data_IF_942858579571
#
_entry.id   IF_942858579571
#
_cell.length_a   1.000
_cell.length_b   1.000
_cell.length_c   1.000
_cell.angle_alpha   90.00
_cell.angle_beta   90.00
_cell.angle_gamma   90.00
#
_symmetry.space_group_name_H-M   'P 1'
#
loop_
_entity.id
_entity.type
_entity.pdbx_description
1 polymer ?
#
# COMPACT_ATOMS: atom_id res chain seq x y z
N UNK A 1 -0.68 6.45 -24.09
CA UNK A 1 -0.26 6.19 -22.25
C UNK A 1 -1.88 7.40 -21.62
N UNK A 2 -1.32 6.92 -20.33
CA UNK A 2 -2.30 7.23 -19.31
C UNK A 2 -2.11 7.61 -18.54
N UNK A 3 -2.80 9.17 -18.18
CA UNK A 3 -2.56 9.82 -16.74
C UNK A 3 -3.45 8.54 -15.67
N UNK A 4 -2.47 8.32 -14.54
CA UNK A 4 -3.00 7.86 -13.75
C UNK A 4 -2.70 8.61 -12.23
N UNK A 5 -3.10 7.79 -10.88
CA UNK A 5 -2.70 8.13 -9.62
C UNK A 5 -2.35 6.97 -9.47
N UNK A 6 -0.81 7.04 -8.54
CA UNK A 6 0.07 5.75 -8.23
C UNK A 6 0.20 5.75 -6.81
N UNK A 7 -0.20 4.97 -6.16
CA UNK A 7 0.00 4.72 -4.33
C UNK A 7 1.39 3.75 -4.53
N UNK A 8 1.60 3.82 -3.23
CA UNK A 8 2.72 2.92 -2.69
C UNK A 8 2.16 2.84 -1.26
N UNK A 9 1.86 1.68 -0.82
CA UNK A 9 1.06 1.24 0.78
C UNK A 9 1.94 0.55 1.63
N UNK A 10 2.87 0.93 2.45
CA UNK A 10 3.71 0.52 3.80
C UNK A 10 3.10 -0.06 4.79
N UNK A 11 2.85 -1.06 5.09
CA UNK A 11 2.25 -1.57 6.03
C UNK A 11 2.86 -2.65 7.03
N UNK A 12 2.70 -3.23 7.93
CA UNK A 12 3.22 -4.24 8.97
C UNK A 12 2.42 -5.42 8.47
N UNK A 13 3.28 -6.37 8.54
CA UNK A 13 2.83 -7.85 7.73
C UNK A 13 1.49 -8.00 8.53
N UNK A 14 1.44 -7.74 9.63
CA UNK A 14 0.16 -8.43 10.37
C UNK A 14 -0.81 -7.79 9.84
N UNK A 15 -1.24 -6.36 9.10
CA UNK A 15 -2.13 -5.74 8.67
C UNK A 15 -2.51 -6.38 7.11
N UNK A 16 -1.32 -6.72 6.17
CA UNK A 16 -1.71 -6.82 5.15
C UNK A 16 -2.92 -7.63 4.54
N UNK A 17 -3.59 -8.18 5.17
CA UNK A 17 -4.84 -9.34 4.94
C UNK A 17 -6.00 -7.87 4.68
N UNK A 18 -5.61 -7.29 6.02
CA UNK A 18 -6.96 -6.12 6.03
C UNK A 18 -7.31 -4.92 4.92
N UNK A 19 -5.74 -4.62 4.65
CA UNK A 19 -5.55 -3.94 3.44
C UNK A 19 -5.68 -4.30 2.27
N UNK A 20 -5.61 -5.50 1.98
CA UNK A 20 -6.26 -6.35 0.71
C UNK A 20 -7.43 -6.40 0.82
N UNK A 21 -8.70 -6.66 1.46
CA UNK A 21 -9.64 -6.94 1.85
C UNK A 21 -10.31 -4.85 1.88
N UNK A 22 -9.70 -4.55 2.13
CA UNK A 22 -9.79 -2.80 1.92
C UNK A 22 -9.75 -2.49 0.47
N UNK A 23 -8.99 -2.88 -0.19
CA UNK A 23 -8.67 -2.15 -1.68
C UNK A 23 -9.51 -3.16 -2.56
N UNK A 24 -10.04 -4.46 -2.24
CA UNK A 24 -10.90 -5.03 -2.79
C UNK A 24 -12.31 -4.75 -3.12
N UNK A 25 -12.52 -4.05 -1.75
CA UNK A 25 -13.91 -2.66 -1.59
C UNK A 25 -13.77 -2.19 -2.52
N UNK A 26 -13.00 -1.43 -2.24
CA UNK A 26 -13.03 -0.41 -3.39
C UNK A 26 -12.86 -0.31 -4.55
N UNK A 27 -12.93 -1.65 -5.12
CA UNK A 27 -12.83 -1.83 -6.97
C UNK A 27 -11.68 -2.00 -7.55
N UNK A 28 -10.55 -1.62 -6.53
CA UNK A 28 -9.51 -1.58 -7.40
C UNK A 28 -9.13 -3.06 -8.26
N UNK A 29 -9.03 -2.87 -9.57
CA UNK A 29 -8.56 -3.34 -10.88
C UNK A 29 -7.40 -4.61 -10.34
N UNK A 30 -6.34 -4.03 -9.91
CA UNK A 30 -5.08 -4.77 -9.71
C UNK A 30 -4.41 -4.28 -8.46
N UNK A 31 -3.26 -4.92 -8.39
CA UNK A 31 -1.78 -4.40 -7.40
C UNK A 31 -1.44 -5.15 -7.46
N UNK A 32 0.47 -4.77 -6.79
CA UNK A 32 1.01 -5.68 -6.19
C UNK A 32 1.89 -5.41 -4.93
N UNK A 33 1.74 -6.98 -4.38
CA UNK A 33 1.78 -7.30 -3.11
C UNK A 33 4.09 -7.20 -3.14
N UNK A 34 4.89 -6.59 -2.24
CA UNK A 34 6.04 -6.93 -2.46
C UNK A 34 5.87 -7.49 -0.36
N UNK A 35 6.43 -8.47 0.03
CA UNK A 35 6.39 -8.31 1.05
C UNK A 35 8.11 -8.56 1.29
N UNK A 36 8.25 -8.80 2.74
CA UNK A 36 9.52 -8.67 3.60
C UNK A 36 10.25 -7.24 3.24
N UNK A 37 9.97 -6.14 3.26
CA UNK A 37 10.63 -5.24 3.21
C UNK A 37 10.68 -4.72 4.28
N UNK A 38 12.54 -4.58 4.20
CA UNK A 38 12.37 -4.09 5.65
C UNK A 38 13.02 -2.67 5.54
N UNK A 39 13.44 -1.85 6.43
CA UNK A 39 14.05 -0.33 6.41
C UNK A 39 13.72 -0.02 7.74
N UNK A 40 13.91 1.84 7.86
CA UNK A 40 13.58 2.63 9.11
C UNK A 40 12.61 3.40 8.99
N UNK A 41 12.06 3.84 10.22
CA UNK A 41 10.93 4.66 10.50
C UNK A 41 10.78 5.16 12.06
N UNK A 42 9.51 5.50 11.82
CA UNK A 42 9.25 6.14 13.61
C UNK A 42 9.17 4.90 14.43
N UNK A 43 8.74 3.89 13.35
CA UNK A 43 8.73 2.73 14.84
C UNK A 43 10.31 1.90 14.88
N UNK A 44 11.11 2.12 14.63
CA UNK A 44 12.46 1.99 14.35
C UNK A 44 12.56 0.74 13.05
N UNK A 45 13.75 -0.04 13.22
CA UNK A 45 14.49 -0.48 12.42
C UNK A 45 13.39 -1.78 11.96
N UNK A 46 13.22 -2.30 10.88
CA UNK A 46 12.33 -3.51 10.46
C UNK A 46 13.42 -4.40 9.52
N UNK A 47 13.70 -5.32 10.13
CA UNK A 47 14.43 -6.49 9.25
C UNK A 47 13.95 -8.39 9.13
N UNK A 48 14.08 -7.60 7.32
CA UNK A 48 13.27 -8.66 6.43
C UNK A 48 13.51 -10.23 7.20
N UNK A 49 15.23 -10.31 7.42
CA UNK A 49 15.86 -11.63 7.39
C UNK A 49 15.75 -11.82 8.96
N UNK A 50 14.74 -11.13 10.27
CA UNK A 50 14.96 -11.22 11.42
C UNK A 50 13.61 -12.61 11.71
N UNK A 51 14.04 -14.06 11.95
CA UNK A 51 12.68 -14.94 12.12
C UNK A 51 12.15 -14.70 13.39
N UNK A 52 13.05 -14.04 14.26
CA UNK A 52 12.26 -14.43 15.62
C UNK A 52 11.34 -13.02 16.16
N UNK A 53 10.87 -11.85 14.98
CA UNK A 53 10.21 -10.93 15.02
C UNK A 53 9.34 -10.95 14.04
N UNK A 54 8.14 -10.57 13.85
CA UNK A 54 6.88 -10.44 13.05
C UNK A 54 7.18 -8.89 12.50
N UNK A 55 8.35 -8.38 12.64
CA UNK A 55 8.75 -7.37 12.23
C UNK A 55 8.93 -6.76 10.90
N UNK A 56 8.52 -7.37 9.49
CA UNK A 56 8.69 -7.24 8.57
C UNK A 56 7.36 -6.30 7.98
N UNK A 57 7.87 -5.67 6.92
CA UNK A 57 6.84 -5.05 6.07
C UNK A 57 6.10 -5.78 5.03
N UNK A 58 4.85 -4.95 4.47
CA UNK A 58 4.87 -5.56 3.27
C UNK A 58 4.34 -3.73 2.14
N UNK A 59 4.92 -3.80 0.84
CA UNK A 59 4.49 -2.64 -0.07
C UNK A 59 3.61 -3.02 -1.13
N UNK A 60 2.22 -2.40 -1.10
CA UNK A 60 1.24 -2.64 -2.21
C UNK A 60 1.36 -1.07 -3.14
N UNK A 61 1.81 -1.75 -4.26
CA UNK A 61 1.58 -0.80 -5.32
C UNK A 61 0.34 -1.14 -6.11
N UNK A 62 -0.05 -0.22 -6.87
CA UNK A 62 -1.18 -0.05 -7.71
C UNK A 62 -1.04 1.80 -7.87
N UNK A 63 -2.17 1.17 -9.31
CA UNK A 63 -2.18 2.60 -9.97
C UNK A 63 -3.50 2.79 -10.72
N UNK A 64 -4.47 3.33 -10.35
CA UNK A 64 -5.80 4.18 -10.90
C UNK A 64 -6.20 5.28 -11.47
N UNK A 65 -7.16 5.14 -11.99
CA UNK A 65 -7.73 6.52 -12.59
C UNK A 65 -8.07 8.10 -11.42
N UNK A 66 -8.09 9.18 -12.17
CA UNK A 66 -8.22 10.31 -10.73
C UNK A 66 -9.38 9.46 -9.94
N UNK A 67 -10.80 9.98 -10.73
CA UNK A 67 -11.94 9.54 -9.92
C UNK A 67 -12.17 8.03 -9.03
N UNK A 68 -11.57 6.91 -9.65
CA UNK A 68 -11.31 5.71 -8.62
C UNK A 68 -10.11 6.19 -7.67
N UNK A 69 -8.92 6.95 -7.58
CA UNK A 69 -8.40 6.90 -6.73
C UNK A 69 -9.12 8.42 -5.20
N UNK A 70 -9.63 8.90 -5.46
CA UNK A 70 -10.70 9.86 -4.66
C UNK A 70 -11.16 9.42 -3.91
N UNK A 71 -11.78 7.86 -4.18
CA UNK A 71 -12.69 7.32 -4.18
C UNK A 71 -12.04 6.62 -3.03
N UNK A 72 -10.81 6.17 -3.32
CA UNK A 72 -9.41 5.01 -2.51
C UNK A 72 -9.26 5.84 -1.52
N UNK A 73 -8.60 7.24 -1.48
CA UNK A 73 -8.28 8.12 -0.72
C UNK A 73 -9.20 8.35 0.68
N UNK A 74 -10.23 8.20 0.19
CA UNK A 74 -11.37 8.65 1.07
C UNK A 74 -11.60 7.47 2.38
N UNK A 75 -11.43 6.30 1.53
CA UNK A 75 -11.83 4.66 2.49
C UNK A 75 -10.61 4.33 2.79
N UNK A 76 -8.81 4.78 2.39
CA UNK A 76 -7.75 4.65 2.97
C UNK A 76 -7.60 5.57 4.28
N UNK A 77 -8.07 6.44 4.34
CA UNK A 77 -7.69 7.22 5.18
C UNK A 77 -7.83 7.24 6.85
N UNK A 78 -9.38 7.23 7.16
CA UNK A 78 -9.36 6.23 8.33
C UNK A 78 -8.63 4.79 8.79
N UNK A 79 -8.41 4.04 7.55
CA UNK A 79 -7.67 2.48 7.73
C UNK A 79 -6.73 2.52 8.01
N UNK A 80 -5.78 3.58 7.23
CA UNK A 80 -4.33 3.90 7.50
C UNK A 80 -3.98 4.26 9.43
N UNK A 81 -4.64 5.01 9.53
CA UNK A 81 -4.31 5.62 11.30
C UNK A 81 -4.78 3.98 11.48
N UNK A 82 -5.44 3.22 11.33
CA UNK A 82 -5.42 1.97 12.57
C UNK A 82 -4.11 1.06 12.11
N UNK A 83 -3.85 1.24 11.08
CA UNK A 83 -2.74 0.10 10.40
C UNK A 83 -1.02 0.57 10.71
N UNK A 84 -1.01 2.18 11.25
CA UNK A 84 0.13 2.43 11.30
C UNK A 84 0.89 2.15 10.42
N UNK A 85 0.40 2.64 9.23
CA UNK A 85 1.17 2.46 8.09
C UNK A 85 1.40 3.93 7.00
N UNK A 86 2.11 3.93 6.06
CA UNK A 86 2.62 5.18 5.14
C UNK A 86 1.64 5.06 3.94
N UNK A 87 0.89 5.78 3.31
CA UNK A 87 0.22 5.95 1.97
C UNK A 87 1.33 6.74 0.89
N UNK A 88 1.90 6.98 0.13
CA UNK A 88 2.84 7.43 -0.73
C UNK A 88 1.63 7.72 -1.98
N UNK A 89 1.22 8.87 -2.33
CA UNK A 89 -0.06 9.27 -3.76
C UNK A 89 0.99 10.37 -4.75
N UNK A 90 0.90 9.46 -5.91
CA UNK A 90 2.26 10.65 -6.87
C UNK A 90 1.15 10.04 -8.10
N UNK A 91 0.98 11.25 -9.27
CA UNK A 91 0.90 11.12 -10.76
C UNK A 91 2.11 10.11 -11.16
N UNK A 92 1.60 9.63 -12.48
CA UNK A 92 2.28 8.93 -13.18
C UNK A 92 1.74 8.51 -14.23
N UNK A 93 1.91 7.87 -15.44
CA UNK A 93 1.48 7.67 -16.64
C UNK A 93 2.07 6.01 -17.02
N UNK A 94 0.88 5.93 -17.42
CA UNK A 94 0.93 4.13 -17.82
C UNK A 94 1.03 3.80 -19.17
N UNK A 95 1.78 2.92 -19.36
CA UNK A 95 1.35 1.97 -20.68
C UNK A 95 1.00 0.75 -20.28
N UNK A 96 -0.59 0.87 -20.42
CA UNK A 96 -0.74 -0.61 -20.65
C UNK A 96 -0.97 -1.62 -21.70
N UNK A 97 -0.41 -3.37 -21.65
CA UNK A 97 -0.14 -3.62 -22.72
C UNK A 97 -1.32 -5.30 -22.62
#
# INVERSE_FOLDING_TARGET
>A
MILMKRFEIVVGIEHLNQLIELLERSEVRGYTVIKKAGGFGSRGVRNPDDLLTSDENAVIILACKEDQAQKMINELRPAMEGLNGMCLISNCHAHIH
#
